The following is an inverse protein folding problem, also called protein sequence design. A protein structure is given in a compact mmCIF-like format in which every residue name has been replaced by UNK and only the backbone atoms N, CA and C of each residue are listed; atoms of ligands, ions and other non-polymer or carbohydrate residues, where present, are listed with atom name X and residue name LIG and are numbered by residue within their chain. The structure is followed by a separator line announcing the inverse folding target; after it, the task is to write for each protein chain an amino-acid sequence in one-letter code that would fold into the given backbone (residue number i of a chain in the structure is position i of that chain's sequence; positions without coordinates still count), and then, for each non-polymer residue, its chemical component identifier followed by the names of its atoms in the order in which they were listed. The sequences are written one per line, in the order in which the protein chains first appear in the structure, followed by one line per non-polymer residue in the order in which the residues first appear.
data_IF_111640939571
#
_entry.id   IF_111640939571
#
_cell.length_a   1.000
_cell.length_b   1.000
_cell.length_c   1.000
_cell.angle_alpha   90.00
_cell.angle_beta   90.00
_cell.angle_gamma   90.00
#
_symmetry.space_group_name_H-M   'P 1'
#
loop_
_entity.id
_entity.type
_entity.pdbx_description
1 polymer ?
#
# COMPACT_ATOMS: atom_id res chain seq x y z
N UNK A 1 -85.13 -16.19 -22.04
CA UNK A 1 -84.24 -15.61 -20.88
C UNK A 1 -83.37 -16.85 -20.17
N UNK A 2 -81.93 -16.84 -20.49
CA UNK A 2 -80.60 -16.98 -19.97
C UNK A 2 -79.45 -15.97 -19.26
N UNK A 3 -79.55 -16.17 -18.52
CA UNK A 3 -78.67 -15.10 -17.75
C UNK A 3 -77.28 -15.76 -17.63
N UNK A 4 -76.32 -14.59 -18.31
CA UNK A 4 -74.88 -15.44 -18.26
C UNK A 4 -73.99 -14.40 -16.93
N UNK A 5 -73.67 -15.45 -15.88
CA UNK A 5 -73.06 -14.99 -14.61
C UNK A 5 -71.36 -15.01 -15.21
N UNK A 6 -71.16 -13.97 -15.08
CA UNK A 6 -69.40 -13.34 -15.05
C UNK A 6 -68.45 -13.44 -13.69
N UNK A 7 -67.63 -14.73 -14.01
CA UNK A 7 -66.61 -14.58 -12.97
C UNK A 7 -65.66 -14.13 -13.19
N UNK A 8 -65.08 -13.03 -11.93
CA UNK A 8 -64.04 -12.43 -11.83
C UNK A 8 -63.38 -13.24 -10.60
N UNK A 9 -62.10 -13.53 -11.39
CA UNK A 9 -61.34 -14.11 -10.93
C UNK A 9 -60.20 -13.03 -9.94
N UNK A 10 -59.91 -12.55 -8.83
CA UNK A 10 -59.07 -12.26 -8.17
C UNK A 10 -57.97 -13.04 -8.13
N UNK A 11 -56.77 -12.48 -9.11
CA UNK A 11 -54.99 -13.17 -8.78
C UNK A 11 -54.50 -11.97 -7.47
N UNK A 12 -54.30 -12.49 -6.52
CA UNK A 12 -53.24 -11.74 -5.84
C UNK A 12 -52.09 -11.99 -5.91
N UNK A 13 -51.10 -10.92 -6.31
CA UNK A 13 -49.78 -10.76 -6.65
C UNK A 13 -49.00 -10.99 -5.22
N UNK A 14 -48.65 -12.11 -4.43
CA UNK A 14 -47.40 -12.33 -3.38
C UNK A 14 -46.24 -11.03 -4.10
N UNK A 15 -45.97 -9.72 -3.17
CA UNK A 15 -44.94 -9.41 -3.77
C UNK A 15 -44.01 -9.68 -2.62
N UNK A 16 -42.68 -10.35 -3.14
CA UNK A 16 -41.67 -10.97 -1.89
C UNK A 16 -40.68 -10.17 -2.31
N UNK A 17 -40.39 -9.23 -0.95
CA UNK A 17 -39.55 -7.85 -1.37
C UNK A 17 -38.20 -8.30 -0.81
N UNK A 18 -37.54 -9.00 -1.32
CA UNK A 18 -36.29 -9.38 -0.94
C UNK A 18 -35.40 -8.57 -0.36
N UNK A 19 -35.08 -8.11 0.62
CA UNK A 19 -34.31 -6.73 1.53
C UNK A 19 -32.73 -7.48 1.16
N UNK A 20 -32.20 -7.40 0.09
CA UNK A 20 -30.56 -7.17 -0.12
C UNK A 20 -30.45 -6.72 0.44
N UNK A 21 -29.37 -7.02 1.79
CA UNK A 21 -28.54 -6.38 2.42
C UNK A 21 -27.67 -6.05 1.68
N UNK A 22 -27.64 -4.11 1.50
CA UNK A 22 -25.80 -3.46 0.66
C UNK A 22 -25.08 -4.31 1.69
N UNK A 23 -23.76 -4.32 1.02
CA UNK A 23 -22.74 -4.25 1.59
C UNK A 23 -22.20 -3.15 2.18
N UNK A 24 -22.06 -3.40 3.48
CA UNK A 24 -20.91 -2.46 4.27
C UNK A 24 -19.78 -2.10 3.46
N UNK A 25 -19.57 -1.11 2.38
CA UNK A 25 -18.38 -1.10 2.11
C UNK A 25 -17.33 -0.40 3.13
N UNK A 26 -16.47 -1.13 4.05
CA UNK A 26 -15.71 -0.08 4.61
C UNK A 26 -14.96 1.19 4.16
N UNK A 27 -15.50 2.19 4.99
CA UNK A 27 -15.00 3.48 4.11
C UNK A 27 -13.87 3.69 4.48
N UNK A 28 -12.99 4.06 3.36
CA UNK A 28 -11.27 4.60 3.60
C UNK A 28 -11.16 5.76 4.72
N UNK A 29 -10.52 5.43 5.08
CA UNK A 29 -10.40 6.20 6.40
C UNK A 29 -9.31 7.54 5.65
N UNK A 30 -9.22 9.07 5.98
CA UNK A 30 -8.42 9.52 5.53
C UNK A 30 -7.46 9.90 6.67
N UNK A 31 -6.16 9.59 6.91
CA UNK A 31 -5.19 9.78 7.50
C UNK A 31 -4.25 10.60 7.29
N UNK A 32 -3.79 12.17 8.10
CA UNK A 32 -2.94 12.78 8.06
C UNK A 32 -1.96 12.39 9.44
N UNK A 33 -0.97 12.30 8.60
CA UNK A 33 0.45 11.53 9.45
C UNK A 33 1.42 13.08 9.36
N UNK A 34 2.28 13.58 10.44
CA UNK A 34 3.33 14.33 10.60
C UNK A 34 4.07 13.20 11.57
N UNK A 35 5.60 13.14 11.16
CA UNK A 35 6.70 12.91 11.92
C UNK A 35 7.85 13.34 11.16
N UNK A 36 8.92 14.09 12.16
CA UNK A 36 9.89 14.51 11.57
C UNK A 36 9.60 16.03 10.87
N UNK A 37 10.27 15.81 9.24
CA UNK A 37 9.99 16.86 8.25
C UNK A 37 8.67 16.30 7.30
N UNK A 38 8.03 15.22 7.35
CA UNK A 38 6.99 14.16 6.76
C UNK A 38 5.83 15.34 7.35
N UNK A 39 5.26 15.50 6.20
CA UNK A 39 3.56 15.65 6.46
C UNK A 39 3.01 15.55 5.34
N UNK A 40 1.58 14.23 5.37
CA UNK A 40 0.96 14.05 4.36
C UNK A 40 -0.24 12.98 4.70
N UNK A 41 -1.05 13.24 3.57
CA UNK A 41 -2.72 12.50 3.92
C UNK A 41 -2.38 10.90 3.09
N UNK A 42 -2.97 9.83 3.32
CA UNK A 42 -3.19 8.68 3.38
C UNK A 42 -4.40 8.20 3.27
N UNK A 43 -4.90 7.58 1.96
CA UNK A 43 -6.19 6.68 2.11
C UNK A 43 -6.38 5.24 2.94
N UNK A 44 -6.96 5.12 3.69
CA UNK A 44 -6.58 3.90 4.85
C UNK A 44 -7.45 2.90 4.38
N UNK A 45 -8.25 2.15 3.13
CA UNK A 45 -9.26 1.21 3.25
C UNK A 45 -9.09 0.15 4.39
N UNK A 46 -7.84 -0.49 4.63
CA UNK A 46 -7.91 -1.61 5.32
C UNK A 46 -7.74 -1.31 7.05
N UNK A 47 -8.09 0.09 7.78
CA UNK A 47 -8.10 0.69 8.89
C UNK A 47 -7.07 0.40 10.00
N UNK A 48 -5.77 0.29 9.17
CA UNK A 48 -4.85 -0.01 9.97
C UNK A 48 -4.32 0.82 11.05
N UNK A 49 -3.34 0.33 12.25
CA UNK A 49 -3.30 0.90 13.37
C UNK A 49 -1.67 1.90 12.96
N UNK A 50 -2.11 3.18 12.73
CA UNK A 50 -0.62 4.51 12.77
C UNK A 50 -0.06 4.20 13.88
N UNK A 51 1.08 4.44 14.29
CA UNK A 51 1.82 4.86 15.30
C UNK A 51 3.29 5.67 14.57
N UNK A 52 3.55 6.87 15.03
CA UNK A 52 4.83 7.44 14.83
C UNK A 52 5.82 7.19 16.27
N UNK A 53 6.56 6.50 16.37
CA UNK A 53 7.18 6.25 17.50
C UNK A 53 8.48 8.17 17.58
N UNK A 54 8.05 8.41 18.15
CA UNK A 54 9.06 9.81 19.11
C UNK A 54 10.22 9.40 19.76
N UNK A 55 10.02 8.33 20.16
CA UNK A 55 11.41 7.49 21.17
C UNK A 55 12.41 7.22 20.26
N UNK A 56 12.04 6.95 19.04
CA UNK A 56 13.69 6.64 18.14
C UNK A 56 13.98 7.52 17.38
N UNK A 57 15.23 7.69 17.59
CA UNK A 57 15.69 8.62 16.55
C UNK A 57 16.69 8.43 15.60
N UNK A 58 16.37 8.39 14.24
CA UNK A 58 15.15 9.50 14.51
C UNK A 58 13.85 8.96 14.31
N UNK A 59 12.37 9.55 14.36
CA UNK A 59 12.20 9.04 14.76
C UNK A 59 11.25 8.52 13.61
N UNK A 60 10.09 7.15 14.02
CA UNK A 60 9.30 6.84 12.52
C UNK A 60 8.48 6.04 12.66
N UNK A 61 7.60 6.10 11.42
CA UNK A 61 6.20 5.89 11.60
C UNK A 61 6.00 4.18 11.55
N UNK A 62 5.10 3.61 12.11
CA UNK A 62 5.03 2.38 11.69
C UNK A 62 3.27 2.24 11.67
N UNK A 63 2.92 1.49 10.31
CA UNK A 63 1.63 1.07 10.49
C UNK A 63 1.29 -0.61 10.07
N UNK A 64 0.32 -1.00 10.70
CA UNK A 64 0.17 -2.16 10.89
C UNK A 64 -1.61 -2.32 10.29
N UNK A 65 -1.90 -3.34 9.35
CA UNK A 65 -2.59 -4.16 9.01
C UNK A 65 -3.18 -5.24 8.60
N UNK A 66 -4.33 -5.98 8.42
CA UNK A 66 -4.03 -7.39 7.95
C UNK A 66 -5.05 -6.86 6.38
N UNK A 67 -4.17 -7.01 5.44
CA UNK A 67 -4.72 -6.26 3.85
C UNK A 67 -5.62 -6.87 3.43
N UNK A 68 -5.45 -8.59 3.65
CA UNK A 68 -5.79 -9.90 2.59
C UNK A 68 -6.33 -10.86 4.51
N UNK A 69 -7.27 -10.29 4.94
CA UNK A 69 -7.88 -11.52 6.06
C UNK A 69 -8.52 -12.68 5.50
N UNK A 70 -9.01 -12.73 4.45
CA UNK A 70 -9.84 -13.66 3.59
C UNK A 70 -9.10 -15.01 3.12
N UNK A 71 -7.60 -14.72 2.83
CA UNK A 71 -6.52 -15.46 2.54
C UNK A 71 -6.70 -16.73 3.33
N UNK A 72 -5.64 -17.65 2.63
CA UNK A 72 -5.97 -18.98 3.32
C UNK A 72 -4.72 -19.25 3.97
N UNK A 73 -3.63 -17.98 3.85
CA UNK A 73 -2.70 -17.77 4.92
C UNK A 73 -2.49 -16.30 4.94
N UNK A 74 -3.11 -16.07 6.01
CA UNK A 74 -3.45 -14.23 6.22
C UNK A 74 -1.77 -14.41 6.96
N UNK A 75 -1.41 -13.01 6.90
CA UNK A 75 -0.37 -11.74 7.68
C UNK A 75 -0.78 -10.44 8.06
N UNK A 76 -0.11 -10.16 9.39
CA UNK A 76 -0.22 -8.78 9.38
C UNK A 76 0.74 -7.96 8.41
N UNK A 77 0.53 -7.05 7.47
CA UNK A 77 0.90 -6.14 6.73
C UNK A 77 1.94 -4.85 7.99
N UNK A 78 3.18 -5.26 7.79
CA UNK A 78 3.29 -3.56 8.64
C UNK A 78 4.74 -3.07 7.85
N UNK A 79 4.56 -1.71 8.12
CA UNK A 79 5.46 -0.67 7.30
C UNK A 79 5.97 0.28 8.26
N UNK A 80 6.92 0.02 7.61
CA UNK A 80 7.65 1.22 9.15
C UNK A 80 8.05 2.21 7.60
N UNK A 81 7.93 3.76 8.07
CA UNK A 81 7.98 4.71 6.95
C UNK A 81 9.36 5.51 8.17
N UNK A 82 10.11 6.34 7.30
CA UNK A 82 11.12 7.33 7.58
C UNK A 82 10.93 8.36 6.90
N UNK A 83 11.47 9.27 7.23
CA UNK A 83 12.08 10.78 6.86
C UNK A 83 12.97 11.11 5.92
N UNK A 84 13.56 11.23 4.88
CA UNK A 84 14.85 11.27 4.43
C UNK A 84 14.91 12.73 4.23
N UNK A 85 15.70 13.31 4.73
CA UNK A 85 16.02 14.83 4.71
C UNK A 85 17.71 15.15 4.39
N UNK A 86 18.04 15.40 3.75
CA UNK A 86 18.11 15.69 2.14
C UNK A 86 17.95 14.42 1.33
N UNK A 87 17.05 14.14 0.84
CA UNK A 87 16.62 13.55 -0.05
C UNK A 87 17.52 13.17 -1.58
N UNK A 88 19.13 13.05 -1.21
CA UNK A 88 19.98 12.43 -2.45
C UNK A 88 20.21 11.63 -3.08
N UNK A 89 20.38 11.61 -4.59
CA UNK A 89 20.22 10.12 -4.99
C UNK A 89 21.41 8.97 -4.41
N UNK A 90 22.11 9.62 -3.46
CA UNK A 90 23.09 8.22 -2.73
C UNK A 90 22.02 7.82 -1.98
N UNK A 91 21.04 8.70 -0.48
CA UNK A 91 20.22 7.93 -0.14
C UNK A 91 19.26 7.17 -0.61
N UNK A 92 18.60 7.70 -2.15
CA UNK A 92 17.92 6.50 -2.84
C UNK A 92 18.31 5.42 -3.25
N UNK A 93 19.49 5.92 -3.65
CA UNK A 93 20.67 4.32 -4.10
C UNK A 93 20.44 3.55 -2.82
N UNK A 94 20.86 3.43 -1.89
CA UNK A 94 20.77 3.03 -0.56
C UNK A 94 20.11 2.77 -0.02
N UNK A 95 19.08 3.26 0.34
CA UNK A 95 17.81 2.46 0.62
C UNK A 95 16.79 1.81 -0.21
N UNK A 96 16.56 1.83 -1.38
CA UNK A 96 15.61 1.41 -2.48
C UNK A 96 16.34 0.71 -3.69
N UNK A 97 17.71 1.28 -3.90
CA UNK A 97 18.52 0.92 -5.30
C UNK A 97 17.84 1.74 -6.12
N UNK A 98 17.18 2.91 -6.16
CA UNK A 98 16.40 3.86 -7.16
C UNK A 98 17.44 4.48 -7.92
N UNK A 99 17.71 5.02 -9.05
CA UNK A 99 18.41 5.70 -9.96
C UNK A 99 17.04 6.82 -10.64
N UNK A 100 17.42 7.80 -11.09
CA UNK A 100 16.71 8.84 -12.09
C UNK A 100 17.44 8.38 -13.14
N UNK A 101 16.34 8.18 -14.40
CA UNK A 101 16.80 7.63 -15.54
C UNK A 101 16.07 9.10 -16.33
N UNK A 102 16.36 9.32 -18.11
CA UNK A 102 15.67 9.57 -18.87
C UNK A 102 14.12 8.90 -19.22
N UNK A 103 14.27 7.97 -18.87
CA UNK A 103 12.54 7.87 -18.61
C UNK A 103 12.03 7.61 -17.63
N UNK A 104 12.81 8.30 -16.17
CA UNK A 104 12.17 8.57 -15.03
C UNK A 104 12.78 7.47 -14.11
N UNK A 105 12.08 6.94 -12.95
CA UNK A 105 12.93 6.23 -11.97
C UNK A 105 13.14 4.52 -12.07
N UNK A 106 14.18 3.95 -12.28
CA UNK A 106 14.59 2.72 -12.36
C UNK A 106 15.61 1.81 -11.32
N UNK A 107 15.63 0.84 -11.64
CA UNK A 107 16.11 -0.13 -10.46
C UNK A 107 17.66 0.50 -10.64
N UNK A 108 18.33 0.91 -9.96
CA UNK A 108 20.18 0.47 -9.96
C UNK A 108 20.49 -0.49 -10.07
N UNK A 109 21.01 -1.55 -10.71
CA UNK A 109 22.10 -2.61 -10.73
C UNK A 109 23.35 -2.91 -10.00
N UNK A 110 23.95 -1.41 -9.95
CA UNK A 110 25.35 -1.21 -9.63
C UNK A 110 24.65 -0.91 -7.45
N UNK A 111 23.78 -0.71 -7.22
CA UNK A 111 23.55 -0.63 -5.60
C UNK A 111 23.76 -1.78 -5.07
N UNK A 112 24.57 -2.10 -3.70
CA UNK A 112 25.34 -3.30 -2.99
C UNK A 112 23.19 -3.78 -1.64
N UNK A 113 22.50 -2.74 -2.01
CA UNK A 113 21.35 -3.38 -1.46
C UNK A 113 20.77 -4.36 -2.14
N UNK A 114 21.01 -4.41 -3.64
CA UNK A 114 20.56 -5.74 -4.61
C UNK A 114 21.48 -6.95 -3.78
N UNK A 115 20.41 -7.79 -3.39
CA UNK A 115 21.62 -8.86 -2.68
C UNK A 115 21.72 -9.74 -3.89
N UNK A 116 22.63 -10.78 -3.69
CA UNK A 116 23.01 -12.04 -4.18
C UNK A 116 22.34 -12.05 -6.13
N UNK A 117 22.57 -12.82 -6.86
CA UNK A 117 21.88 -12.93 -8.14
C UNK A 117 21.03 -13.66 -8.23
N UNK A 118 21.07 -14.55 -7.47
CA UNK A 118 19.76 -15.42 -6.84
C UNK A 118 18.59 -15.04 -6.41
N UNK A 119 18.57 -13.90 -5.52
CA UNK A 119 17.65 -13.06 -4.81
C UNK A 119 16.68 -11.94 -5.79
N UNK A 120 15.85 -13.04 -6.00
CA UNK A 120 14.89 -12.06 -6.93
C UNK A 120 14.49 -11.06 -6.59
N UNK A 121 14.88 -9.74 -7.92
CA UNK A 121 14.78 -7.98 -6.91
C UNK A 121 14.17 -7.76 -8.16
N UNK A 122 12.62 -6.64 -8.08
CA UNK A 122 11.93 -6.50 -8.83
C UNK A 122 11.82 -5.17 -8.53
N UNK A 123 11.53 -4.23 -9.71
CA UNK A 123 10.91 -2.71 -9.31
C UNK A 123 10.22 -2.52 -9.90
N UNK A 124 9.54 -1.78 -8.99
CA UNK A 124 7.94 -0.95 -8.97
C UNK A 124 8.19 0.24 -8.97
N UNK A 125 7.66 1.45 -10.09
CA UNK A 125 7.28 2.63 -10.36
C UNK A 125 5.82 2.60 -9.42
N UNK A 126 6.16 4.06 -8.43
CA UNK A 126 4.98 4.13 -8.03
C UNK A 126 4.63 5.63 -8.39
N UNK A 127 3.34 5.98 -8.43
CA UNK A 127 2.89 7.11 -9.01
C UNK A 127 1.87 7.93 -8.06
N UNK A 128 2.37 9.05 -7.69
CA UNK A 128 0.93 9.62 -6.75
C UNK A 128 1.00 11.02 -7.58
N UNK A 129 -0.41 12.07 -6.47
CA UNK A 129 -1.04 13.32 -6.57
C UNK A 129 0.21 14.08 -6.84
N UNK A 130 0.92 14.55 -7.47
CA UNK A 130 2.08 15.75 -7.86
C UNK A 130 3.66 15.10 -7.05
N UNK A 131 3.42 13.67 -6.80
CA UNK A 131 5.23 13.20 -6.92
C UNK A 131 5.45 11.53 -7.83
N UNK A 132 6.34 11.34 -8.25
CA UNK A 132 6.79 10.15 -9.00
C UNK A 132 7.70 9.30 -7.98
N UNK A 133 7.69 8.20 -8.01
CA UNK A 133 8.60 7.49 -7.02
C UNK A 133 8.81 5.99 -7.11
N UNK A 134 9.40 4.92 -6.33
CA UNK A 134 9.76 3.22 -6.39
C UNK A 134 9.70 3.14 -5.30
N UNK A 135 10.16 1.58 -5.66
CA UNK A 135 10.18 0.85 -4.70
C UNK A 135 10.84 -0.54 -5.62
N UNK A 136 10.91 -1.56 -4.17
CA UNK A 136 12.21 -2.93 -4.82
C UNK A 136 11.48 -3.92 -4.00
N UNK A 137 10.96 -4.78 -4.50
CA UNK A 137 11.05 -6.32 -4.40
C UNK A 137 12.12 -6.76 -3.74
N UNK A 138 12.17 -7.53 -2.56
CA UNK A 138 13.37 -8.72 -2.86
C UNK A 138 12.62 -10.33 -2.21
N UNK A 139 12.97 -11.22 -2.43
CA UNK A 139 13.07 -12.59 -2.32
C UNK A 139 13.84 -13.09 -1.11
N UNK A 140 13.36 -13.67 -0.09
CA UNK A 140 14.19 -14.53 0.32
C UNK A 140 14.73 -16.04 -0.28
N UNK A 141 15.81 -15.67 -0.42
CA UNK A 141 16.50 -17.25 -0.84
C UNK A 141 17.39 -18.26 -0.34
N UNK A 142 17.49 -18.10 1.29
CA UNK A 142 17.38 -18.68 2.81
C UNK A 142 16.43 -19.24 3.33
N UNK A 143 16.95 -20.11 4.42
CA UNK A 143 15.95 -20.90 5.35
C UNK A 143 14.93 -21.43 4.37
N UNK A 144 13.64 -21.71 5.57
CA UNK A 144 13.16 -22.68 5.54
C UNK A 144 11.87 -22.41 3.68
N UNK A 145 12.32 -23.30 2.46
CA UNK A 145 11.40 -22.82 1.20
C UNK A 145 10.09 -22.33 1.43
N UNK A 146 9.27 -23.29 2.49
CA UNK A 146 7.91 -23.27 3.14
C UNK A 146 7.58 -21.80 3.53
N UNK A 147 8.67 -21.13 4.04
CA UNK A 147 8.17 -19.92 4.97
C UNK A 147 8.58 -18.28 4.24
N UNK A 148 9.65 -18.79 2.96
CA UNK A 148 10.44 -17.69 2.39
C UNK A 148 8.91 -16.53 2.11
N UNK A 149 9.74 -15.42 2.69
CA UNK A 149 8.86 -14.35 1.71
C UNK A 149 9.62 -13.61 1.15
N UNK A 150 8.32 -12.45 0.60
CA UNK A 150 9.13 -11.29 -0.38
C UNK A 150 8.89 -10.35 0.70
N UNK A 151 10.01 -9.71 1.38
CA UNK A 151 10.11 -8.02 1.49
C UNK A 151 9.70 -6.81 -0.05
N UNK A 152 9.82 -5.54 0.17
CA UNK A 152 9.14 -4.59 -0.09
C UNK A 152 9.76 -3.32 0.32
N UNK A 153 10.55 -2.75 -0.35
CA UNK A 153 11.22 -1.48 0.17
C UNK A 153 10.88 -0.06 -0.61
N UNK A 154 10.76 1.32 -0.57
CA UNK A 154 10.17 2.09 -1.27
C UNK A 154 10.40 3.63 -0.80
N UNK A 155 11.12 4.24 -1.43
CA UNK A 155 11.06 6.06 -1.51
C UNK A 155 10.00 6.65 -2.69
N UNK A 156 9.24 7.82 -1.77
CA UNK A 156 8.37 8.75 -2.44
C UNK A 156 9.20 10.34 -1.93
N UNK A 157 9.87 10.53 -3.24
CA UNK A 157 10.88 11.59 -3.29
C UNK A 157 9.78 13.12 -3.47
N UNK A 158 9.80 13.97 -2.77
CA UNK A 158 9.12 15.09 -2.65
C UNK A 158 9.83 16.51 -2.39
N UNK A 159 10.01 17.38 -3.51
CA UNK A 159 11.05 18.21 -3.20
C UNK A 159 12.78 18.11 -2.57
N UNK A 160 13.01 18.65 -1.65
CA UNK A 160 14.30 18.07 -0.61
C UNK A 160 14.43 16.88 0.03
N UNK A 161 13.06 16.10 0.15
CA UNK A 161 12.84 15.57 1.08
C UNK A 161 12.29 14.24 0.62
N UNK A 162 12.41 12.79 1.44
CA UNK A 162 11.71 11.41 0.55
C UNK A 162 10.72 11.15 1.48
N UNK A 163 9.60 10.74 1.82
CA UNK A 163 9.36 9.37 2.68
C UNK A 163 9.37 7.93 2.24
N UNK A 164 10.54 7.41 2.95
CA UNK A 164 10.53 6.01 2.81
C UNK A 164 10.55 4.92 3.56
N UNK A 165 10.75 3.97 3.03
CA UNK A 165 10.15 2.56 4.21
C UNK A 165 10.32 1.30 3.70
N UNK A 166 9.98 0.58 4.53
CA UNK A 166 9.88 -0.85 4.55
C UNK A 166 8.74 -1.93 5.04
N UNK A 167 8.37 -2.61 4.06
CA UNK A 167 7.02 -3.83 4.34
C UNK A 167 8.09 -5.08 4.60
N UNK A 168 7.60 -5.58 6.11
CA UNK A 168 8.48 -6.88 6.16
C UNK A 168 8.23 -7.98 5.31
N UNK A 169 6.84 -7.75 4.89
CA UNK A 169 6.55 -8.99 3.86
C UNK A 169 5.80 -8.79 3.05
N UNK A 170 5.16 -8.46 1.90
CA UNK A 170 4.45 -8.33 0.83
C UNK A 170 3.70 -9.70 0.41
N UNK A 171 4.33 -11.35 0.44
CA UNK A 171 4.33 -12.07 -0.30
C UNK A 171 4.84 -13.62 0.48
N UNK A 172 3.89 -14.27 1.03
CA UNK A 172 4.17 -15.53 0.92
C UNK A 172 5.05 -16.13 -0.91
N UNK A 173 6.29 -16.70 -0.85
CA UNK A 173 6.88 -17.27 -2.17
C UNK A 173 5.98 -18.29 -2.77
N UNK A 174 5.69 -19.51 -1.36
CA UNK A 174 4.71 -20.27 -2.15
C UNK A 174 3.19 -20.79 -2.16
N UNK A 175 2.85 -19.04 -1.76
CA UNK A 175 1.42 -18.94 -2.66
C UNK A 175 1.31 -16.97 -2.60
N UNK A 176 2.00 -17.23 -4.05
CA UNK A 176 1.99 -15.80 -4.80
C UNK A 176 0.51 -15.17 -5.07
N UNK A 177 -0.19 -15.92 -5.26
CA UNK A 177 -1.60 -15.18 -5.50
C UNK A 177 -2.50 -14.97 -4.49
N UNK A 178 -1.34 -14.73 -3.18
CA UNK A 178 -2.26 -14.28 -2.10
C UNK A 178 -1.36 -13.29 -1.10
N UNK A 179 -0.48 -12.54 -2.52
CA UNK A 179 0.02 -11.50 -2.12
C UNK A 179 -0.59 -9.87 -1.94
N UNK A 180 -0.19 -9.48 -0.77
CA UNK A 180 -0.95 -8.21 -0.85
C UNK A 180 0.39 -6.46 -1.58
N UNK A 181 0.97 -6.91 -2.19
CA UNK A 181 2.01 -6.10 -2.69
C UNK A 181 1.28 -4.74 -3.80
N UNK A 182 0.45 -5.56 -4.49
CA UNK A 182 -1.02 -4.55 -5.55
C UNK A 182 -1.60 -3.43 -4.03
N UNK A 183 -2.01 -4.09 -3.29
CA UNK A 183 -2.89 -3.45 -2.02
C UNK A 183 -2.05 -2.32 -1.43
N UNK A 184 -0.42 -2.71 -0.77
CA UNK A 184 0.08 -1.92 -0.84
C UNK A 184 0.61 -0.91 -1.50
N UNK A 185 0.88 -1.09 -2.85
CA UNK A 185 1.27 -0.40 -3.64
C UNK A 185 -0.02 0.78 -3.82
N UNK A 186 -1.19 0.73 -4.00
CA UNK A 186 -2.43 1.45 -3.57
C UNK A 186 -2.53 2.25 -2.73
N UNK A 187 -1.72 1.81 -1.33
CA UNK A 187 -1.75 2.70 -0.27
C UNK A 187 -1.18 3.90 -0.30
N UNK A 188 0.68 3.50 -0.84
CA UNK A 188 1.12 3.56 -1.46
C UNK A 188 0.76 5.29 -2.38
N UNK A 189 0.49 4.47 -3.09
CA UNK A 189 0.13 5.95 -4.37
C UNK A 189 -0.97 6.33 -3.76
N UNK A 190 -1.95 6.74 -2.53
CA UNK A 190 -2.51 7.62 -2.24
C UNK A 190 -2.01 8.42 -1.10
N UNK A 191 -0.69 8.35 -1.16
CA UNK A 191 -0.24 9.07 -0.31
C UNK A 191 -0.30 10.92 -1.30
N UNK A 192 -0.65 11.86 -0.31
CA UNK A 192 -0.43 13.24 -0.72
C UNK A 192 0.21 13.77 0.09
N UNK A 193 1.26 14.47 -0.53
CA UNK A 193 2.35 15.61 1.11
C UNK A 193 1.47 16.82 1.11
N UNK A 194 1.34 17.14 2.45
CA UNK A 194 0.83 18.57 2.59
C UNK A 194 2.27 19.41 2.64
N UNK A 195 1.93 19.89 1.74
CA UNK A 195 3.04 21.47 1.89
C UNK A 195 2.74 22.20 2.47
N UNK A 196 3.83 22.25 4.29
CA UNK A 196 3.38 23.51 4.85
C UNK A 196 3.79 24.99 3.69
N UNK A 197 3.05 25.73 3.84
CA UNK A 197 2.95 27.28 3.12
C UNK A 197 4.04 27.51 3.92
N UNK A 198 4.91 27.83 3.69
CA UNK A 198 6.03 28.98 4.43
C UNK A 198 7.17 29.19 3.35
N UNK A 199 7.65 30.44 2.62
CA UNK A 199 8.12 30.83 2.09
C UNK A 199 10.01 30.37 2.89
N UNK A 200 10.72 29.95 1.99
CA UNK A 200 11.86 29.96 2.73
C UNK A 200 12.10 31.01 3.64
N UNK A 201 12.37 31.76 4.18
CA UNK A 201 13.14 32.70 5.09
C UNK A 201 15.07 32.58 4.40
#
# INVERSE_FOLDING_TARGET
MKKCVLLTAWLGCIVMSASAKQPTSVQAIDREIQFEDCHFKMKDPYNGDFRASRDSTPAVGGYIANINPKARHPFDTSIQFSCENPATSQVLRDLVAMRMTDKGWALDPSSEIIGPKEQRTTFHALHGRGWDGGGVTADDINGDETRRMRGYAFCIPHRQLALCGVVRYVAYLKWPKESVLPQVIKLLESIEFIDSSGPPN
#
